data_IF_681475988985
#
_entry.id   IF_681475988985
#
_cell.length_a   1.000
_cell.length_b   1.000
_cell.length_c   1.000
_cell.angle_alpha   90.00
_cell.angle_beta   90.00
_cell.angle_gamma   90.00
#
_symmetry.space_group_name_H-M   'P 1'
#
loop_
_entity.id
_entity.type
_entity.pdbx_description
1 polymer ?
#
# COMPACT_ATOMS: atom_id res chain seq x y z
N UNK A 1 -9.07 -36.54 10.93
CA UNK A 1 -7.84 -35.60 10.94
C UNK A 1 -7.06 -35.66 12.40
N UNK A 2 -5.76 -35.04 12.56
CA UNK A 2 -5.89 -34.62 14.05
C UNK A 2 -4.85 -33.49 14.18
N UNK A 3 -4.26 -32.94 15.54
CA UNK A 3 -3.32 -31.46 15.21
C UNK A 3 -1.98 -32.08 15.08
N UNK A 4 -1.52 -33.41 15.22
CA UNK A 4 -0.02 -33.62 14.99
C UNK A 4 -0.06 -34.19 13.16
N UNK A 5 -0.74 -34.14 12.81
CA UNK A 5 -0.95 -34.41 11.25
C UNK A 5 -1.05 -32.45 10.42
N UNK A 6 -1.71 -31.65 10.97
CA UNK A 6 -1.27 -30.09 10.83
C UNK A 6 -0.23 -30.06 11.10
N UNK A 7 0.76 -30.31 12.20
CA UNK A 7 1.76 -29.83 13.03
C UNK A 7 2.91 -30.33 11.83
N UNK A 8 2.75 -31.30 11.72
CA UNK A 8 3.69 -32.37 10.14
C UNK A 8 3.75 -31.48 9.45
N UNK A 9 2.35 -31.37 8.86
CA UNK A 9 2.18 -30.30 7.29
C UNK A 9 3.05 -29.18 7.51
N UNK A 10 2.26 -28.38 8.57
CA UNK A 10 3.43 -26.90 8.71
C UNK A 10 4.73 -26.92 8.43
N UNK A 11 5.16 -28.37 9.54
CA UNK A 11 6.76 -28.12 9.23
C UNK A 11 6.85 -28.87 7.65
N UNK A 12 5.88 -29.31 7.45
CA UNK A 12 6.60 -29.61 5.48
C UNK A 12 6.85 -29.08 4.81
N UNK A 13 5.43 -27.60 4.79
CA UNK A 13 6.18 -26.30 4.07
C UNK A 13 6.88 -25.46 4.28
N UNK A 14 7.59 -25.34 5.64
CA UNK A 14 8.88 -24.64 5.83
C UNK A 14 9.83 -25.68 5.23
N UNK A 15 10.01 -26.31 4.95
CA UNK A 15 11.06 -26.83 4.28
C UNK A 15 11.40 -26.09 2.90
N UNK A 16 13.14 -26.54 2.67
CA UNK A 16 13.28 -25.72 1.15
C UNK A 16 12.59 -26.93 -0.43
N UNK A 17 12.47 -25.75 -1.00
CA UNK A 17 11.39 -26.51 -2.10
C UNK A 17 10.15 -26.10 -2.36
N UNK A 18 9.75 -25.84 -1.37
CA UNK A 18 7.95 -25.34 -0.89
C UNK A 18 7.61 -24.31 -1.62
N UNK A 19 8.80 -23.14 -1.55
CA UNK A 19 8.37 -22.11 -2.13
C UNK A 19 9.02 -22.07 -3.94
N UNK A 20 8.07 -22.10 -4.62
CA UNK A 20 8.56 -22.68 -6.10
C UNK A 20 9.14 -21.28 -6.43
N UNK A 21 9.23 -20.28 -6.39
CA UNK A 21 9.37 -18.85 -6.67
C UNK A 21 11.19 -18.68 -6.29
N UNK A 22 11.47 -19.19 -4.83
CA UNK A 22 13.02 -19.10 -4.70
C UNK A 22 13.34 -20.21 -4.03
N UNK A 23 13.08 -21.28 -4.35
CA UNK A 23 13.66 -22.45 -3.93
C UNK A 23 13.63 -22.69 -2.33
N UNK A 24 13.32 -21.71 -1.48
CA UNK A 24 13.18 -21.25 -0.22
C UNK A 24 11.96 -22.68 0.54
N UNK A 25 11.83 -22.87 1.36
CA UNK A 25 10.66 -22.99 2.76
C UNK A 25 9.59 -21.68 2.45
N UNK A 26 8.23 -21.89 2.81
CA UNK A 26 7.45 -21.18 3.13
C UNK A 26 7.79 -20.07 4.56
N UNK A 27 7.22 -18.87 4.27
CA UNK A 27 7.26 -18.41 5.30
C UNK A 27 6.65 -18.55 6.62
N UNK A 28 7.12 -18.43 8.37
CA UNK A 28 5.53 -18.37 8.93
C UNK A 28 4.97 -17.62 8.73
N UNK A 29 4.52 -16.46 8.22
CA UNK A 29 3.65 -15.23 7.96
C UNK A 29 2.75 -16.79 6.43
N UNK A 30 3.17 -17.03 5.54
CA UNK A 30 2.68 -17.70 4.39
C UNK A 30 2.07 -18.95 5.12
N UNK A 31 3.03 -19.83 6.15
CA UNK A 31 1.93 -20.48 6.57
C UNK A 31 1.10 -20.69 7.51
N UNK A 32 1.12 -19.25 8.13
CA UNK A 32 -0.36 -18.93 9.33
C UNK A 32 -1.60 -18.68 8.46
N UNK A 33 -1.31 -18.25 6.77
CA UNK A 33 -2.65 -18.35 6.19
C UNK A 33 -3.27 -19.51 5.59
N UNK A 34 -2.31 -20.51 5.56
CA UNK A 34 -2.89 -21.68 5.07
C UNK A 34 -3.89 -21.98 6.18
N UNK A 35 -3.38 -22.23 7.46
CA UNK A 35 -3.86 -22.53 8.89
C UNK A 35 -5.08 -21.65 8.96
N UNK A 36 -5.63 -20.42 8.80
CA UNK A 36 -6.44 -19.58 9.06
C UNK A 36 -7.39 -19.94 7.79
N UNK A 37 -7.28 -20.48 6.70
CA UNK A 37 -7.94 -21.35 6.06
C UNK A 37 -8.57 -22.81 6.28
N UNK A 38 -7.47 -23.46 6.48
CA UNK A 38 -7.48 -25.00 7.21
C UNK A 38 -8.60 -24.86 8.38
N UNK A 39 -8.52 -23.90 9.43
CA UNK A 39 -9.30 -23.58 10.39
C UNK A 39 -10.58 -22.87 10.29
N UNK A 40 -10.77 -21.92 9.19
CA UNK A 40 -12.12 -21.53 8.58
C UNK A 40 -13.02 -22.74 8.49
N UNK A 41 -12.37 -23.81 7.38
CA UNK A 41 -13.21 -24.98 6.85
C UNK A 41 -12.90 -26.19 7.95
N UNK A 42 -12.54 -26.38 9.28
CA UNK A 42 -12.92 -27.12 9.94
C UNK A 42 -14.09 -26.49 10.82
N UNK A 43 -14.17 -25.12 11.19
CA UNK A 43 -15.06 -24.21 12.18
C UNK A 43 -16.42 -24.53 11.29
N UNK A 44 -16.08 -24.29 9.92
CA UNK A 44 -17.41 -24.25 9.49
C UNK A 44 -18.24 -25.70 9.30
N UNK A 45 -17.45 -27.00 9.37
CA UNK A 45 -17.27 -28.26 9.39
C UNK A 45 -18.11 -28.40 10.77
N UNK A 46 -17.43 -28.22 11.64
CA UNK A 46 -17.73 -28.27 13.05
C UNK A 46 -19.22 -27.99 13.24
N UNK A 47 -19.90 -26.56 12.91
CA UNK A 47 -21.08 -26.00 12.93
C UNK A 47 -21.80 -26.49 12.23
N UNK A 48 -21.71 -27.62 11.28
CA UNK A 48 -22.73 -28.66 10.79
C UNK A 48 -22.69 -29.82 11.29
N UNK A 49 -22.29 -29.93 12.26
CA UNK A 49 -21.94 -31.44 12.77
C UNK A 49 -21.27 -32.30 11.96
N UNK A 50 -21.09 -32.27 11.10
CA UNK A 50 -19.73 -33.15 10.45
C UNK A 50 -18.37 -33.69 11.01
N UNK A 51 -17.82 -32.65 12.00
CA UNK A 51 -17.14 -33.20 13.10
C UNK A 51 -17.25 -32.61 14.69
N UNK A 52 -16.45 -33.73 15.20
CA UNK A 52 -16.91 -33.01 16.72
C UNK A 52 -16.77 -31.42 17.53
N UNK A 53 -15.20 -31.14 16.53
CA UNK A 53 -14.59 -30.00 17.07
C UNK A 53 -13.17 -29.97 16.10
N UNK A 54 -13.14 -28.41 15.69
CA UNK A 54 -11.86 -28.31 15.14
C UNK A 54 -10.80 -28.56 15.45
N UNK A 55 -9.75 -29.31 14.98
CA UNK A 55 -8.61 -30.19 15.25
C UNK A 55 -7.68 -28.72 14.93
N UNK A 56 -7.94 -27.89 13.92
CA UNK A 56 -7.23 -26.83 13.88
C UNK A 56 -6.35 -25.94 15.19
N UNK A 57 -7.48 -25.88 16.22
CA UNK A 57 -7.17 -24.98 17.43
C UNK A 57 -6.86 -25.48 18.20
N UNK A 58 -5.61 -26.56 18.31
CA UNK A 58 -5.02 -27.48 18.89
C UNK A 58 -4.21 -27.53 18.08
N UNK A 59 -3.54 -26.63 17.16
CA UNK A 59 -1.90 -27.33 16.32
C UNK A 59 -1.03 -25.34 16.93
N UNK A 60 0.16 -26.29 16.44
CA UNK A 60 1.29 -25.39 16.95
C UNK A 60 1.64 -24.87 15.35
N UNK A 61 1.43 -23.32 15.44
CA UNK A 61 1.80 -22.50 14.89
C UNK A 61 3.28 -21.59 14.74
N UNK A 62 3.81 -21.35 13.77
CA UNK A 62 5.41 -21.02 13.84
C UNK A 62 5.20 -19.21 14.10
N UNK A 63 6.16 -19.43 14.99
CA UNK A 63 6.25 -17.68 15.70
C UNK A 63 6.29 -17.19 14.43
N UNK A 64 5.50 -15.77 13.81
CA UNK A 64 5.85 -14.76 12.92
C UNK A 64 6.40 -14.01 13.88
N UNK A 65 7.37 -13.35 13.04
CA UNK A 65 8.90 -12.33 13.45
C UNK A 65 8.15 -10.91 13.08
N UNK A 66 7.66 -9.71 13.91
CA UNK A 66 7.31 -8.63 13.72
C UNK A 66 8.01 -8.26 12.75
N UNK A 67 8.43 -7.40 11.44
CA UNK A 67 8.70 -7.06 11.10
C UNK A 67 8.87 -5.37 11.14
N UNK A 68 9.77 -5.15 11.03
CA UNK A 68 9.79 -3.47 10.98
C UNK A 68 8.66 -3.02 10.07
N UNK A 69 8.41 -1.36 9.93
CA UNK A 69 7.70 -1.04 9.18
C UNK A 69 8.70 -0.11 8.04
N UNK A 70 8.39 -0.31 6.76
CA UNK A 70 9.46 -0.13 6.28
C UNK A 70 8.87 1.67 5.62
N UNK A 71 9.66 2.64 5.86
CA UNK A 71 9.22 3.97 5.80
C UNK A 71 10.43 4.75 5.31
N UNK A 72 10.48 5.62 4.89
CA UNK A 72 11.38 6.48 4.12
C UNK A 72 11.79 7.85 5.36
N UNK A 73 12.90 7.98 5.64
CA UNK A 73 13.51 9.39 5.96
C UNK A 73 13.26 10.27 5.76
N UNK A 74 13.28 11.83 5.82
CA UNK A 74 13.11 12.64 5.13
C UNK A 74 14.56 12.92 4.06
N UNK A 75 15.77 12.77 4.46
CA UNK A 75 16.58 12.59 3.23
C UNK A 75 16.43 11.35 2.08
N UNK A 76 15.84 10.53 2.30
CA UNK A 76 15.81 9.27 1.79
C UNK A 76 14.56 10.19 0.64
N UNK A 77 13.39 10.53 1.20
CA UNK A 77 12.47 11.30 0.20
C UNK A 77 13.13 12.56 -0.51
N UNK A 78 13.93 13.44 -0.19
CA UNK A 78 14.49 14.37 -0.72
C UNK A 78 15.36 13.55 -2.12
N UNK A 79 16.15 12.59 -1.71
CA UNK A 79 16.85 12.25 -2.63
C UNK A 79 15.73 10.70 -4.00
N UNK A 80 14.73 10.76 -3.73
CA UNK A 80 14.12 10.18 -4.12
C UNK A 80 13.43 11.27 -4.89
N UNK A 81 12.83 12.47 -4.52
CA UNK A 81 12.30 13.49 -5.08
C UNK A 81 13.37 13.74 -6.20
N UNK A 82 14.51 14.12 -5.92
CA UNK A 82 15.09 14.56 -6.87
C UNK A 82 15.88 13.39 -7.79
N UNK A 83 15.74 12.64 -8.03
CA UNK A 83 15.83 10.96 -9.08
C UNK A 83 15.03 10.93 -9.88
N UNK A 84 13.44 11.58 -9.04
CA UNK A 84 12.06 11.61 -10.38
C UNK A 84 11.82 12.66 -11.12
N UNK A 85 12.62 13.58 -11.11
CA UNK A 85 12.76 14.75 -11.54
C UNK A 85 13.59 14.47 -13.04
N UNK A 86 14.24 13.30 -13.14
CA UNK A 86 15.36 12.69 -14.09
C UNK A 86 14.17 11.46 -14.68
N UNK A 87 13.27 11.04 -14.44
CA UNK A 87 12.16 10.00 -14.64
C UNK A 87 11.20 10.48 -16.01
N UNK A 88 10.25 9.80 -16.54
CA UNK A 88 9.60 9.97 -17.38
C UNK A 88 8.14 10.92 -16.43
N UNK A 89 7.49 12.01 -16.98
CA UNK A 89 6.31 12.63 -16.22
C UNK A 89 5.43 12.28 -15.62
N UNK A 90 4.79 10.61 -16.20
CA UNK A 90 3.88 9.60 -15.85
C UNK A 90 4.44 9.09 -14.51
N UNK A 91 5.56 8.90 -14.25
CA UNK A 91 6.40 8.04 -13.12
C UNK A 91 6.72 9.27 -12.32
N UNK A 92 6.90 10.46 -12.73
CA UNK A 92 7.29 11.10 -11.28
C UNK A 92 5.58 11.85 -10.48
N UNK A 93 4.65 12.32 -11.78
CA UNK A 93 3.36 12.30 -11.40
C UNK A 93 2.76 11.12 -10.03
N UNK A 94 2.90 9.93 -11.03
CA UNK A 94 2.39 8.54 -10.06
C UNK A 94 3.35 8.83 -8.79
N UNK A 95 4.33 8.75 -8.47
CA UNK A 95 5.20 8.28 -7.41
C UNK A 95 4.61 9.90 -6.50
N UNK A 96 4.61 11.11 -6.59
CA UNK A 96 4.50 11.86 -6.06
C UNK A 96 2.80 11.54 -5.17
N UNK A 97 1.66 10.81 -6.27
CA UNK A 97 0.57 10.92 -5.64
C UNK A 97 1.01 10.10 -4.79
N UNK A 98 1.64 9.17 -4.76
CA UNK A 98 1.72 8.10 -4.00
C UNK A 98 2.05 8.44 -2.11
N UNK A 99 3.06 8.82 -2.41
CA UNK A 99 4.03 9.91 -1.42
C UNK A 99 2.45 10.56 -0.65
N UNK A 100 1.85 11.57 -1.11
CA UNK A 100 1.27 12.73 -0.64
C UNK A 100 -0.18 11.72 -0.42
N UNK A 101 -0.89 11.17 -1.02
CA UNK A 101 -2.05 10.28 -0.70
C UNK A 101 -2.13 9.11 0.26
N UNK A 102 -1.03 8.46 0.13
CA UNK A 102 -1.06 7.06 1.17
C UNK A 102 -1.95 6.09 0.33
N UNK A 103 -2.31 6.79 -0.79
CA UNK A 103 -3.34 5.75 -1.84
C UNK A 103 -3.25 4.30 -2.12
N UNK A 104 -3.38 3.27 -2.03
CA UNK A 104 -3.28 1.61 -2.29
C UNK A 104 -2.91 1.87 -4.23
N UNK A 105 -2.36 0.77 -4.54
CA UNK A 105 -1.72 0.84 -5.37
C UNK A 105 -2.56 0.80 -6.47
N UNK A 106 -3.73 -0.07 -6.17
CA UNK A 106 -4.84 0.03 -7.12
C UNK A 106 -5.94 1.27 -7.54
N UNK A 107 -5.90 1.53 -5.69
CA UNK A 107 -6.83 2.72 -6.48
C UNK A 107 -6.39 4.28 -7.16
N UNK A 108 -4.82 4.17 -6.94
CA UNK A 108 -4.14 5.37 -7.96
C UNK A 108 -4.63 5.01 -9.56
N UNK A 109 -4.11 3.25 -9.59
CA UNK A 109 -4.87 2.96 -11.00
C UNK A 109 -6.08 3.55 -11.60
N UNK A 110 -6.96 3.27 -10.27
CA UNK A 110 -8.32 3.40 -11.04
C UNK A 110 -8.81 4.60 -10.93
N UNK A 111 -7.94 5.77 -10.55
CA UNK A 111 -7.91 7.04 -10.70
C UNK A 111 -8.22 8.18 -11.86
N UNK A 112 -9.84 8.48 -12.17
CA UNK A 112 -9.86 9.33 -13.65
C UNK A 112 -10.03 10.56 -13.53
N UNK A 113 -9.74 11.45 -14.46
CA UNK A 113 -9.73 12.67 -14.69
C UNK A 113 -11.19 13.24 -14.21
N UNK A 114 -12.21 12.73 -14.27
CA UNK A 114 -13.46 13.05 -13.91
C UNK A 114 -13.64 12.91 -12.54
N UNK A 115 -12.49 11.95 -11.64
CA UNK A 115 -12.52 12.38 -10.05
C UNK A 115 -11.75 13.32 -9.24
N UNK A 116 -10.72 14.06 -10.45
CA UNK A 116 -10.04 15.23 -9.90
C UNK A 116 -10.68 16.72 -10.06
N UNK A 117 -10.22 16.93 -8.61
CA UNK A 117 -11.39 18.54 -8.89
C UNK A 117 -10.26 18.99 -8.38
N UNK A 118 -10.17 19.85 -9.81
CA UNK A 118 -9.06 21.04 -10.13
C UNK A 118 -9.35 22.33 -9.14
N UNK A 119 -10.50 22.93 -8.90
CA UNK A 119 -11.25 24.11 -8.54
C UNK A 119 -10.73 23.93 -6.74
N UNK A 120 -11.15 22.79 -6.05
CA UNK A 120 -11.08 21.94 -4.64
C UNK A 120 -9.45 21.39 -4.10
N UNK A 121 -8.67 21.47 -5.29
CA UNK A 121 -7.29 20.90 -5.09
C UNK A 121 -7.25 19.34 -4.43
N UNK A 122 -8.53 18.67 -4.98
CA UNK A 122 -8.65 17.49 -4.57
C UNK A 122 -8.74 16.15 -5.10
N UNK A 123 -8.20 15.41 -4.78
CA UNK A 123 -9.28 13.42 -5.78
C UNK A 123 -9.85 12.98 -4.57
N UNK A 124 -10.48 12.59 -6.02
CA UNK A 124 -11.69 11.47 -5.02
C UNK A 124 -11.03 9.90 -5.16
N UNK A 125 -10.89 9.55 -4.39
CA UNK A 125 -10.78 7.71 -4.63
C UNK A 125 -11.78 6.98 -3.89
N UNK A 126 -12.31 6.65 -5.13
CA UNK A 126 -13.88 5.94 -5.74
C UNK A 126 -13.32 4.49 -6.77
N UNK A 127 -12.28 4.36 -6.89
CA UNK A 127 -12.26 2.90 -8.03
C UNK A 127 -11.17 2.31 -7.40
N UNK A 128 -11.23 1.42 -7.82
CA UNK A 128 -9.60 0.39 -8.17
C UNK A 128 -9.50 -0.28 -9.26
N UNK A 129 -8.35 -0.68 -9.71
CA UNK A 129 -7.69 -1.18 -10.60
C UNK A 129 -6.97 -2.31 -10.24
N UNK A 130 -7.60 -4.05 -10.61
CA UNK A 130 -6.85 -4.75 -10.05
C UNK A 130 -6.78 -6.23 -11.10
N UNK A 131 -6.01 -6.72 -10.87
CA UNK A 131 -5.71 -8.00 -11.96
C UNK A 131 -5.93 -9.63 -11.23
N UNK A 132 -6.72 -10.45 -12.12
CA UNK A 132 -6.78 -11.72 -11.62
C UNK A 132 -6.64 -12.67 -13.21
N UNK A 133 -5.89 -13.76 -13.12
CA UNK A 133 -5.78 -14.34 -13.92
C UNK A 133 -6.44 -14.44 -15.43
N UNK A 134 -7.72 -15.24 -14.10
CA UNK A 134 -8.78 -15.44 -15.21
C UNK A 134 -9.41 -14.31 -16.09
N UNK A 135 -9.59 -13.01 -15.35
CA UNK A 135 -10.28 -11.65 -15.72
C UNK A 135 -9.44 -10.79 -16.22
N UNK A 136 -8.21 -10.90 -16.64
CA UNK A 136 -6.84 -9.77 -16.94
C UNK A 136 -7.05 -8.41 -16.15
N UNK A 137 -6.70 -7.67 -16.46
CA UNK A 137 -7.38 -6.12 -16.13
C UNK A 137 -8.93 -5.40 -15.53
N UNK A 138 -9.20 -5.22 -14.37
CA UNK A 138 -10.48 -4.78 -14.30
C UNK A 138 -10.82 -3.89 -13.25
N UNK A 139 -11.69 -3.22 -13.23
CA UNK A 139 -11.89 -2.36 -12.12
C UNK A 139 -13.16 -2.63 -11.00
N UNK A 140 -13.28 -2.29 -9.73
CA UNK A 140 -13.97 -2.69 -9.13
C UNK A 140 -14.18 -1.46 -8.03
N UNK A 141 -15.47 -1.41 -7.53
CA UNK A 141 -15.46 -0.26 -6.05
C UNK A 141 -14.85 -1.00 -5.25
N UNK A 142 -14.60 -0.05 -4.15
CA UNK A 142 -13.74 0.02 -2.95
C UNK A 142 -15.07 -0.86 -2.43
N UNK A 143 -14.39 -1.82 -1.51
CA UNK A 143 -15.25 -2.88 -0.73
C UNK A 143 -15.77 -2.32 0.71
N UNK A 144 -15.23 -1.12 0.82
CA UNK A 144 -15.70 -0.52 1.89
C UNK A 144 -16.42 0.74 1.92
N UNK A 145 -17.04 1.39 2.56
CA UNK A 145 -17.18 3.09 2.09
C UNK A 145 -16.82 3.77 2.96
N UNK A 146 -15.36 3.21 3.94
CA UNK A 146 -14.23 4.22 4.59
C UNK A 146 -13.06 4.16 3.34
N UNK A 147 -13.27 3.24 1.90
CA UNK A 147 -12.42 3.68 1.09
C UNK A 147 -12.41 4.82 -0.10
N UNK A 148 -13.67 4.90 0.26
CA UNK A 148 -14.43 5.95 -0.96
C UNK A 148 -14.57 7.85 0.10
N UNK A 149 -13.59 7.75 -0.77
CA UNK A 149 -12.91 9.42 -0.24
C UNK A 149 -12.06 10.45 -1.10
N UNK A 150 -12.08 11.54 -0.29
CA UNK A 150 -11.52 12.63 -1.03
C UNK A 150 -10.17 13.34 0.21
N UNK A 151 -9.14 13.73 -1.02
CA UNK A 151 -8.19 13.34 -0.20
C UNK A 151 -7.76 15.04 -1.23
N UNK A 152 -7.59 15.53 -0.50
CA UNK A 152 -6.84 17.16 -0.19
C UNK A 152 -5.24 17.30 -1.14
N UNK A 153 -4.74 17.93 -1.86
CA UNK A 153 -3.49 18.20 -2.43
C UNK A 153 -3.20 19.42 -1.99
N UNK A 154 -1.48 19.65 -2.10
CA UNK A 154 -0.86 20.68 -2.37
C UNK A 154 -1.12 21.31 -3.78
N UNK A 155 -0.85 22.64 -4.02
CA UNK A 155 -1.45 23.54 -5.27
C UNK A 155 -0.48 23.12 -6.10
N UNK A 156 0.60 22.68 -6.00
CA UNK A 156 2.07 22.46 -6.88
C UNK A 156 1.76 20.98 -7.35
N UNK A 157 1.09 20.00 -6.30
CA UNK A 157 0.98 18.61 -6.70
C UNK A 157 0.03 18.75 -8.11
N UNK A 158 -1.21 19.61 -7.62
CA UNK A 158 -2.66 20.28 -8.71
C UNK A 158 -1.94 20.53 -9.61
N UNK A 159 -0.88 21.46 -10.09
CA UNK A 159 -0.12 22.13 -11.17
C UNK A 159 0.21 20.95 -11.43
N UNK A 160 1.24 20.16 -11.10
CA UNK A 160 1.81 18.77 -11.84
C UNK A 160 1.07 17.83 -12.34
N UNK A 161 -0.34 17.80 -11.82
CA UNK A 161 -1.46 17.13 -12.82
C UNK A 161 -1.92 17.70 -13.98
N UNK A 162 -1.75 19.02 -13.67
CA UNK A 162 -2.24 19.74 -14.92
C UNK A 162 -1.78 19.48 -16.36
N UNK A 163 -0.06 19.47 -15.77
CA UNK A 163 0.84 19.30 -17.05
C UNK A 163 1.03 17.93 -17.19
N UNK A 164 1.30 17.24 -16.59
CA UNK A 164 0.28 16.01 -16.86
C UNK A 164 -0.69 15.44 -17.81
N UNK A 165 -2.09 15.72 -17.35
CA UNK A 165 -2.56 16.11 -17.87
C UNK A 165 -2.74 16.69 -19.67
N UNK A 166 -2.12 17.92 -19.60
CA UNK A 166 -1.56 18.04 -21.14
C UNK A 166 -0.61 17.37 -21.61
N UNK A 167 -0.06 16.88 -21.10
CA UNK A 167 1.27 15.84 -22.13
C UNK A 167 0.34 14.52 -22.05
N UNK A 168 -0.58 13.98 -21.50
CA UNK A 168 -1.49 12.61 -21.85
C UNK A 168 -2.42 12.94 -22.97
N UNK A 169 -2.69 14.26 -23.38
CA UNK A 169 -3.81 14.94 -23.91
C UNK A 169 -2.97 15.41 -25.50
N UNK A 170 -2.05 15.36 -25.46
CA UNK A 170 -0.49 15.32 -26.65
C UNK A 170 -0.53 13.85 -27.05
N UNK A 171 -0.23 13.11 -26.02
CA UNK A 171 -0.14 11.59 -26.67
C UNK A 171 -1.78 10.98 -27.25
N UNK A 172 -2.87 11.23 -26.66
CA UNK A 172 -3.97 10.41 -27.05
C UNK A 172 -4.38 11.18 -28.24
N UNK A 173 -3.91 13.03 -29.25
CA UNK A 173 -3.99 13.73 -29.92
C UNK A 173 -3.03 12.65 -30.99
N UNK A 174 -1.93 12.19 -30.57
CA UNK A 174 -0.72 11.69 -31.47
C UNK A 174 -1.15 10.16 -31.89
N UNK A 175 -1.68 9.47 -31.25
CA UNK A 175 -2.26 8.02 -30.92
C UNK A 175 -3.13 8.43 -31.95
N UNK A 176 -4.67 8.81 -31.74
CA UNK A 176 -5.66 9.15 -33.02
C UNK A 176 -6.36 8.10 -32.29
N UNK A 177 -7.49 7.44 -33.01
CA UNK A 177 -8.03 6.04 -33.10
C UNK A 177 -7.52 4.90 -32.11
N UNK A 178 -5.91 5.07 -32.10
CA UNK A 178 -5.15 3.96 -31.33
C UNK A 178 -5.25 4.29 -29.82
N UNK A 179 -5.83 5.38 -29.60
CA UNK A 179 -6.07 5.61 -27.94
C UNK A 179 -7.46 5.28 -27.58
N UNK A 180 -7.27 4.20 -26.57
CA UNK A 180 -8.15 3.79 -25.89
C UNK A 180 -8.98 4.76 -24.61
N UNK A 181 -9.69 5.66 -25.06
CA UNK A 181 -10.01 6.65 -23.96
C UNK A 181 -10.89 6.31 -22.54
N UNK A 182 -10.13 5.74 -21.47
CA UNK A 182 -11.19 4.91 -20.93
C UNK A 182 -11.24 6.43 -19.57
N UNK A 183 -10.98 7.53 -19.54
CA UNK A 183 -10.38 8.59 -18.67
C UNK A 183 -9.41 8.47 -17.75
N UNK A 184 -8.45 7.16 -17.19
CA UNK A 184 -7.84 6.96 -16.42
C UNK A 184 -6.51 8.02 -16.46
N UNK A 185 -6.20 8.56 -14.89
CA UNK A 185 -5.41 9.80 -15.00
C UNK A 185 -3.58 8.51 -15.18
N UNK A 186 -3.62 7.65 -14.84
CA UNK A 186 -2.43 6.71 -14.84
C UNK A 186 -2.80 5.43 -16.09
N UNK A 187 -2.49 5.53 -17.27
CA UNK A 187 -3.03 4.27 -18.04
C UNK A 187 -1.45 3.74 -18.94
N UNK A 188 -1.93 2.61 -19.44
CA UNK A 188 -0.76 2.66 -20.99
C UNK A 188 -0.68 3.21 -21.96
N UNK A 189 0.33 3.25 -22.61
CA UNK A 189 0.68 4.28 -23.68
C UNK A 189 -0.73 4.80 -24.61
N UNK A 190 -1.31 3.29 -25.42
CA UNK A 190 -2.23 3.44 -25.77
C UNK A 190 -3.76 4.01 -24.93
N UNK A 191 -3.55 4.22 -23.82
CA UNK A 191 -4.56 4.83 -22.95
C UNK A 191 -5.62 3.67 -21.98
N UNK A 192 -5.16 2.39 -22.11
CA UNK A 192 -5.79 1.40 -21.59
C UNK A 192 -5.55 1.18 -20.03
N UNK A 193 -6.28 0.41 -19.44
CA UNK A 193 -5.69 0.39 -17.59
C UNK A 193 -3.98 0.12 -17.38
N UNK A 194 -3.62 0.51 -16.96
CA UNK A 194 -2.45 -0.11 -16.88
C UNK A 194 -2.66 -1.74 -15.51
N UNK A 195 -1.48 -2.69 -16.06
CA UNK A 195 -1.21 -3.35 -15.29
C UNK A 195 -0.59 -3.01 -13.63
N UNK A 196 -1.24 -3.64 -12.69
CA UNK A 196 -0.67 -3.45 -11.32
C UNK A 196 0.71 -3.71 -10.75
N UNK A 197 1.40 -4.63 -11.44
CA UNK A 197 2.72 -5.21 -11.22
C UNK A 197 3.22 -4.19 -12.38
N UNK A 198 3.27 -3.15 -13.02
CA UNK A 198 4.10 -2.34 -13.98
C UNK A 198 4.83 -1.13 -12.87
N UNK A 199 3.53 -0.81 -11.78
CA UNK A 199 4.29 -0.10 -11.09
C UNK A 199 5.27 -0.58 -9.93
N UNK A 200 4.98 -1.85 -9.42
CA UNK A 200 5.96 -2.00 -8.63
C UNK A 200 7.33 -2.57 -8.99
N UNK A 201 7.53 -3.14 -10.76
CA UNK A 201 8.63 -3.28 -11.66
C UNK A 201 9.15 -1.80 -11.53
N UNK A 202 8.48 -0.80 -12.48
CA UNK A 202 9.18 0.42 -12.54
C UNK A 202 9.42 0.63 -11.29
N UNK A 203 9.05 1.02 -10.12
CA UNK A 203 9.67 1.10 -8.51
C UNK A 203 11.12 0.56 -7.97
N UNK A 204 11.05 -0.50 -8.73
CA UNK A 204 12.29 -1.95 -8.20
C UNK A 204 12.94 -1.69 -9.74
N UNK A 205 13.14 -1.08 -10.60
CA UNK A 205 14.25 -0.60 -11.64
C UNK A 205 14.98 0.76 -11.02
N UNK A 206 13.63 1.72 -10.59
CA UNK A 206 13.57 2.90 -10.36
C UNK A 206 14.77 2.96 -9.34
N UNK A 207 14.58 2.27 -8.02
CA UNK A 207 15.50 2.08 -6.85
C UNK A 207 17.01 1.80 -7.38
N UNK A 208 16.80 0.67 -8.32
CA UNK A 208 18.03 0.42 -8.64
C UNK A 208 19.11 1.20 -9.64
N UNK A 209 18.34 2.05 -10.18
CA UNK A 209 18.98 2.65 -11.49
C UNK A 209 19.70 3.87 -10.63
N UNK A 210 18.60 4.23 -9.64
CA UNK A 210 19.18 5.68 -8.84
C UNK A 210 20.03 5.19 -7.33
N UNK A 211 20.37 4.20 -7.20
CA UNK A 211 20.90 3.46 -5.64
C UNK A 211 20.00 3.78 -4.25
N UNK A 212 18.87 3.78 -4.37
CA UNK A 212 18.02 4.36 -3.91
C UNK A 212 17.83 2.82 -2.62
N UNK A 213 17.07 3.22 -1.81
CA UNK A 213 16.22 2.11 -1.03
C UNK A 213 15.11 1.47 -1.75
N UNK A 214 15.10 0.13 -1.30
CA UNK A 214 13.62 -0.45 -1.80
C UNK A 214 12.68 0.44 -2.09
N UNK A 215 12.03 1.04 -3.15
CA UNK A 215 10.49 1.48 -3.21
C UNK A 215 9.53 0.64 -3.42
N UNK A 216 8.86 0.55 -3.15
CA UNK A 216 7.09 0.21 -3.08
C UNK A 216 5.83 0.98 -2.83
N UNK A 217 4.99 0.85 -3.13
CA UNK A 217 3.49 1.61 -2.70
C UNK A 217 3.07 1.77 -1.28
N UNK A 218 3.61 0.81 -0.69
CA UNK A 218 3.21 0.68 0.76
C UNK A 218 4.27 1.22 1.67
N UNK A 219 5.46 1.41 0.97
CA UNK A 219 6.12 1.80 1.82
C UNK A 219 6.40 3.70 1.85
N UNK A 220 5.91 4.02 0.71
CA UNK A 220 5.15 5.65 0.38
C UNK A 220 3.76 5.58 1.25
N UNK A 221 2.57 4.92 1.80
CA UNK A 221 1.75 4.92 2.18
C UNK A 221 2.14 5.27 3.74
N UNK A 222 3.35 4.01 3.98
CA UNK A 222 3.69 4.13 5.06
C UNK A 222 4.43 5.04 5.73
N UNK A 223 5.38 6.21 4.89
CA UNK A 223 5.92 7.09 5.16
C UNK A 223 5.12 8.51 5.11
N UNK A 224 4.10 8.37 4.77
CA UNK A 224 3.39 9.66 4.37
C UNK A 224 2.48 9.65 6.03
N UNK A 225 1.70 8.41 6.29
CA UNK A 225 1.29 8.49 7.78
C UNK A 225 2.32 8.37 8.86
N UNK A 226 3.90 7.81 8.78
CA UNK A 226 4.62 8.21 9.78
C UNK A 226 5.52 9.63 9.98
N UNK A 227 5.37 10.64 8.69
CA UNK A 227 5.44 12.18 8.46
C UNK A 227 4.06 12.71 9.55
N UNK A 228 3.20 12.33 9.22
CA UNK A 228 2.05 12.68 9.53
C UNK A 228 2.15 12.97 11.23
N UNK A 229 1.94 11.42 11.68
CA UNK A 229 1.95 11.21 13.18
C UNK A 229 2.87 11.76 13.42
N UNK A 230 4.77 12.08 13.19
CA UNK A 230 5.58 12.64 13.61
C UNK A 230 5.01 14.53 14.40
N UNK A 231 4.44 14.40 13.00
CA UNK A 231 4.14 16.44 13.23
C UNK A 231 2.69 16.58 13.87
N UNK A 232 1.98 15.20 14.72
CA UNK A 232 1.55 15.48 15.65
C UNK A 232 -0.08 15.44 15.22
N UNK A 233 -0.40 15.03 13.95
CA UNK A 233 -1.57 14.79 13.29
C UNK A 233 -2.00 13.69 13.96
N UNK A 234 -3.70 13.40 14.30
CA UNK A 234 -4.41 12.43 15.36
C UNK A 234 -4.38 11.08 14.51
N UNK A 235 -4.59 9.77 14.93
CA UNK A 235 -5.06 9.05 14.23
C UNK A 235 -5.90 8.48 13.60
N UNK A 236 -6.81 9.24 13.79
CA UNK A 236 -8.32 9.42 12.69
C UNK A 236 -8.14 10.10 12.06
N UNK A 237 -7.82 11.06 12.18
CA UNK A 237 -7.50 11.88 10.72
C UNK A 237 -6.61 11.21 9.58
N UNK A 238 -5.30 10.30 10.31
CA UNK A 238 -4.65 9.51 9.35
C UNK A 238 -5.44 8.52 9.01
N UNK A 239 -6.04 7.81 9.82
CA UNK A 239 -7.18 6.60 9.35
C UNK A 239 -7.90 6.92 8.21
N UNK A 240 -8.93 8.04 8.29
CA UNK A 240 -9.47 9.00 7.24
C UNK A 240 -8.75 8.67 6.39
N UNK A 241 -8.03 9.08 6.06
CA UNK A 241 -7.12 10.36 5.10
C UNK A 241 -6.30 8.45 4.00
N UNK A 242 -6.06 7.51 5.02
CA UNK A 242 -5.62 6.31 4.49
C UNK A 242 -6.48 5.43 3.73
N UNK A 243 -7.88 5.95 4.35
CA UNK A 243 -9.00 4.51 4.02
C UNK A 243 -8.91 3.30 4.74
N UNK A 244 -9.16 3.29 6.29
CA UNK A 244 -8.75 2.21 6.80
C UNK A 244 -10.04 2.29 7.28
N UNK A 245 -10.86 0.75 7.91
CA UNK A 245 -11.61 0.35 7.96
C UNK A 245 -11.67 0.82 9.95
N UNK A 246 -10.24 0.66 10.32
CA UNK A 246 -10.42 0.57 11.70
C UNK A 246 -8.98 1.23 11.91
N UNK A 247 -9.11 2.16 13.02
CA UNK A 247 -8.15 3.17 13.61
C UNK A 247 -7.35 2.58 14.19
N UNK A 248 -7.44 1.05 14.61
CA UNK A 248 -6.46 0.62 15.66
C UNK A 248 -5.74 -0.18 14.28
N UNK A 249 -5.77 -0.13 13.33
CA UNK A 249 -5.00 -0.74 11.94
C UNK A 249 -3.88 0.46 11.74
N UNK A 250 -4.20 1.86 11.73
CA UNK A 250 -3.07 2.58 12.21
C UNK A 250 -2.44 2.62 13.36
N UNK A 251 -3.01 2.53 14.21
CA UNK A 251 -2.56 2.70 15.31
C UNK A 251 -0.89 1.69 15.90
N UNK A 252 -1.75 0.23 15.38
CA UNK A 252 -0.78 -1.01 15.30
C UNK A 252 0.64 -0.64 14.29
N UNK A 253 -0.05 -0.19 13.41
CA UNK A 253 1.56 0.05 11.88
C UNK A 253 2.20 1.16 13.25
N UNK A 254 1.88 1.78 13.69
CA UNK A 254 2.73 3.18 14.07
C UNK A 254 2.91 3.25 15.71
N UNK A 255 2.77 2.43 16.00
CA UNK A 255 3.18 1.94 17.85
C UNK A 255 4.85 2.25 17.89
N UNK A 256 5.41 1.96 17.17
CA UNK A 256 6.98 1.60 17.30
C UNK A 256 7.02 3.66 16.64
N UNK A 257 6.50 4.47 16.15
CA UNK A 257 6.86 5.79 16.06
C UNK A 257 6.58 6.55 17.51
N UNK A 258 5.15 5.65 18.10
CA UNK A 258 5.09 6.51 19.63
C UNK A 258 6.98 6.03 20.27
N UNK A 259 7.52 5.26 20.60
CA UNK A 259 8.97 5.29 21.35
C UNK A 259 9.59 6.51 20.84
N UNK A 260 9.73 6.91 19.68
CA UNK A 260 10.93 8.06 19.39
C UNK A 260 9.69 9.36 19.37
N UNK A 261 8.40 9.28 19.41
CA UNK A 261 7.90 10.50 19.76
C UNK A 261 7.71 10.91 21.14
N UNK A 262 7.77 9.59 22.41
CA UNK A 262 8.03 9.66 23.69
C UNK A 262 9.64 10.39 23.79
N UNK A 263 10.21 10.04 23.16
CA UNK A 263 11.63 10.81 23.26
C UNK A 263 11.87 11.99 23.47
N UNK A 264 10.70 12.73 21.99
CA UNK A 264 10.32 14.24 21.86
C UNK A 264 10.16 14.70 22.72
N UNK A 265 8.81 13.87 23.10
CA UNK A 265 8.01 14.73 24.51
C UNK A 265 8.78 15.16 25.61
N UNK A 266 9.73 14.01 25.73
CA UNK A 266 10.62 14.13 27.24
C UNK A 266 11.66 15.69 26.72
N UNK A 267 12.28 15.33 25.78
CA UNK A 267 12.75 16.94 25.58
C UNK A 267 12.24 18.10 25.64
N UNK A 268 10.81 18.04 24.93
CA UNK A 268 10.04 18.99 24.87
C UNK A 268 9.81 19.77 26.76
N UNK A 269 9.85 18.47 27.35
CA UNK A 269 9.28 18.32 28.93
C UNK A 269 10.32 18.83 29.71
N UNK A 270 11.48 18.10 29.46
CA UNK A 270 12.71 18.72 29.57
C UNK A 270 12.59 20.35 29.10
N UNK A 271 13.04 21.00 27.92
CA UNK A 271 13.05 22.01 27.65
C UNK A 271 11.96 23.50 28.43
N UNK A 272 10.88 22.76 28.48
CA UNK A 272 9.74 24.05 29.32
C UNK A 272 9.83 23.49 30.72
N UNK A 273 10.29 22.67 31.97
CA UNK A 273 10.66 22.16 33.05
C UNK A 273 11.59 22.55 33.56
N UNK A 274 12.73 22.27 33.22
CA UNK A 274 13.78 22.02 33.45
C UNK A 274 15.27 23.28 33.22
N UNK A 275 14.95 23.74 31.92
CA UNK A 275 16.15 24.86 31.04
C UNK A 275 15.13 26.67 31.96
N UNK A 276 16.12 26.92 32.64
CA UNK A 276 15.55 27.94 33.58
C UNK A 276 16.00 28.96 31.90
N UNK A 277 14.82 29.90 32.43
CA UNK A 277 14.84 31.23 31.21
C UNK A 277 16.22 32.32 31.75
#
# INVERSE_FOLDING_TARGET
LRADHLNSFYTALGKPGQNKRTGSGLSAKTILEHHRLISTVLDQAEKEGQIPFNVAAKATLPKVAKKEVNYFQPEQIAAIRDALKQEPLKWETLTHLFLLTGARRGELLGLKWSAVDFEKNRVHICNNVLYAPDRGIYEDTPKTATSDRYITLPAETMQLLRTYRAWQNTERLRLGEFYENQGFVFSQENGSPMHPDSVTDWMGKFSKRHGLPHINPHAFRHTMASMLYFNGVDSVSISKRLGHAQVSTTANIYAHVVEEADRKNAEILSDIFLKKA
#
